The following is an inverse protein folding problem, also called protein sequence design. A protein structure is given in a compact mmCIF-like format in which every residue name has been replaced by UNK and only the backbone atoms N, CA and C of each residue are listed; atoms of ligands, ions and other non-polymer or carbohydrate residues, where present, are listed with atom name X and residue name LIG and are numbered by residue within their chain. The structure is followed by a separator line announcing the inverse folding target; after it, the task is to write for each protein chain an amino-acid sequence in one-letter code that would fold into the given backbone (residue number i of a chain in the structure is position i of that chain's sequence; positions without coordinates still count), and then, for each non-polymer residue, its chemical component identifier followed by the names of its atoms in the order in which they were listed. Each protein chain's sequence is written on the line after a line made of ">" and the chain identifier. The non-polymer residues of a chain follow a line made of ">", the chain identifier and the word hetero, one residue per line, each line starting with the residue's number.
data_IF_368453645090
#
_entry.id   IF_368453645090
#
_cell.length_a   1.000
_cell.length_b   1.000
_cell.length_c   1.000
_cell.angle_alpha   90.00
_cell.angle_beta   90.00
_cell.angle_gamma   90.00
#
_symmetry.space_group_name_H-M   'P 1'
#
loop_
_entity.id
_entity.type
_entity.pdbx_description
1 polymer ?
#
# COMPACT_ATOMS: atom_id res chain seq x y z
N UNK A 1 15.49 -3.78 -13.75
CA UNK A 1 15.50 -3.34 -12.72
C UNK A 1 16.34 -4.21 -12.21
N UNK A 2 16.37 -5.70 -12.29
CA UNK A 2 17.47 -6.61 -11.63
C UNK A 2 18.62 -6.26 -12.34
N UNK A 3 18.55 -6.16 -13.71
CA UNK A 3 19.70 -6.28 -14.31
C UNK A 3 20.42 -4.85 -13.53
N UNK A 4 20.39 -3.72 -12.94
CA UNK A 4 20.79 -2.73 -12.50
C UNK A 4 20.90 -2.97 -11.13
N UNK A 5 20.43 -3.89 -10.71
CA UNK A 5 20.64 -4.58 -9.01
C UNK A 5 22.24 -5.65 -8.82
N UNK A 6 22.21 -5.80 -9.86
CA UNK A 6 23.67 -6.83 -10.06
C UNK A 6 23.39 -8.42 -8.73
N UNK A 7 24.27 -7.96 -8.11
CA UNK A 7 24.06 -9.04 -7.13
C UNK A 7 23.10 -8.80 -5.65
N UNK A 8 22.87 -7.48 -5.92
CA UNK A 8 21.88 -7.27 -4.80
C UNK A 8 20.40 -7.84 -4.84
N UNK A 9 19.89 -8.21 -6.23
CA UNK A 9 18.82 -9.00 -6.87
C UNK A 9 18.64 -10.03 -5.64
N UNK A 10 19.71 -10.32 -5.43
CA UNK A 10 18.96 -11.68 -3.70
C UNK A 10 19.07 -10.83 -2.70
N UNK A 11 19.49 -9.54 -1.91
CA UNK A 11 18.82 -9.31 -1.15
C UNK A 11 17.36 -9.07 -1.40
N UNK A 12 17.35 -8.49 -2.71
CA UNK A 12 15.35 -8.12 -3.09
C UNK A 12 14.65 -9.37 -3.00
N UNK A 13 14.86 -10.61 -3.46
CA UNK A 13 14.28 -11.51 -3.34
C UNK A 13 14.11 -12.23 -1.94
N UNK A 14 15.46 -11.92 -1.04
CA UNK A 14 15.48 -12.17 0.10
C UNK A 14 14.25 -11.51 1.10
N UNK A 15 14.22 -10.38 0.75
CA UNK A 15 13.40 -9.12 1.27
C UNK A 15 11.92 -9.56 1.77
N UNK A 16 11.56 -10.09 0.18
CA UNK A 16 10.05 -10.71 0.13
C UNK A 16 10.13 -12.06 0.28
N UNK A 17 10.99 -12.77 0.61
CA UNK A 17 10.67 -14.53 1.14
C UNK A 17 10.60 -14.05 2.82
N UNK A 18 11.14 -12.69 3.65
CA UNK A 18 10.89 -12.42 4.97
C UNK A 18 10.11 -11.97 4.99
N UNK A 19 9.16 -10.70 4.38
CA UNK A 19 7.65 -10.37 4.34
C UNK A 19 6.81 -11.29 4.33
N UNK A 20 6.87 -12.56 3.45
CA UNK A 20 6.06 -13.23 3.22
C UNK A 20 6.08 -14.41 4.53
N UNK A 21 7.02 -14.64 5.15
CA UNK A 21 7.58 -15.87 6.52
C UNK A 21 6.67 -14.58 7.34
N UNK A 22 7.24 -13.11 7.79
CA UNK A 22 6.92 -12.51 8.38
C UNK A 22 5.44 -12.11 8.75
N UNK A 23 4.60 -12.12 7.38
CA UNK A 23 3.34 -12.22 7.71
C UNK A 23 2.64 -13.06 8.25
N UNK A 24 3.17 -14.76 7.59
CA UNK A 24 1.85 -15.67 8.09
C UNK A 24 2.87 -15.93 9.43
N UNK A 25 4.06 -15.42 10.44
CA UNK A 25 4.59 -15.83 11.83
C UNK A 25 3.21 -15.32 12.69
N UNK A 26 2.78 -13.59 11.70
CA UNK A 26 2.10 -12.81 12.29
C UNK A 26 0.56 -12.92 12.67
N UNK A 27 0.15 -14.11 12.28
CA UNK A 27 -0.97 -15.22 12.47
C UNK A 27 -0.54 -15.95 13.26
N UNK A 28 0.21 -16.42 14.20
CA UNK A 28 0.51 -17.77 15.00
C UNK A 28 -0.37 -16.98 16.33
N UNK A 29 0.16 -15.81 16.75
CA UNK A 29 -0.54 -15.01 18.00
C UNK A 29 -2.15 -15.40 18.36
N UNK A 30 -3.00 -15.12 16.84
CA UNK A 30 -3.92 -15.63 17.22
C UNK A 30 -4.40 -16.96 17.39
N UNK A 31 -3.60 -17.92 16.87
CA UNK A 31 -4.32 -19.22 17.54
C UNK A 31 -3.45 -19.47 18.86
N UNK A 32 -2.80 -18.62 19.47
CA UNK A 32 -2.30 -18.57 20.95
C UNK A 32 -3.54 -18.36 21.50
N UNK A 33 -4.35 -17.40 21.11
CA UNK A 33 -5.30 -16.49 21.66
C UNK A 33 -6.23 -17.26 21.75
N UNK A 34 -6.71 -18.23 20.19
CA UNK A 34 -8.07 -19.01 20.82
C UNK A 34 -7.42 -20.54 21.62
N UNK A 35 -6.15 -20.69 21.50
CA UNK A 35 -5.88 -21.38 22.82
C UNK A 35 -6.21 -20.85 24.33
N UNK A 36 -5.73 -19.82 24.65
CA UNK A 36 -6.45 -19.39 25.85
C UNK A 36 -7.76 -19.20 26.21
N UNK A 37 -9.09 -18.50 25.14
CA UNK A 37 -9.85 -18.55 25.13
C UNK A 37 -10.64 -19.86 25.59
N UNK A 38 -10.13 -21.34 24.45
CA UNK A 38 -10.80 -22.31 24.61
C UNK A 38 -10.72 -23.11 26.29
N UNK A 39 -9.23 -22.73 26.08
CA UNK A 39 -8.94 -23.97 27.80
C UNK A 39 -9.51 -23.03 28.95
N UNK A 40 -9.57 -21.36 28.77
CA UNK A 40 -10.93 -20.68 29.94
C UNK A 40 -12.39 -21.44 29.62
N UNK A 41 -12.62 -21.49 28.78
CA UNK A 41 -14.20 -22.60 28.47
C UNK A 41 -14.32 -24.00 28.50
N UNK A 42 -12.81 -24.57 28.49
CA UNK A 42 -13.46 -25.97 28.83
C UNK A 42 -13.04 -26.17 30.51
N UNK A 43 -12.62 -25.01 31.41
CA UNK A 43 -12.64 -25.36 32.39
C UNK A 43 -13.27 -24.57 33.17
N UNK A 44 -14.48 -24.14 32.76
CA UNK A 44 -15.60 -22.89 33.31
C UNK A 44 -16.34 -23.90 34.18
N UNK A 45 -17.01 -23.55 35.44
CA UNK A 45 -16.69 -21.80 36.28
C UNK A 45 -15.40 -22.01 36.91
N UNK A 46 -14.09 -23.22 37.13
CA UNK A 46 -13.26 -23.39 37.80
C UNK A 46 -12.28 -23.02 37.38
N UNK A 47 -12.21 -21.86 36.71
CA UNK A 47 -10.82 -21.08 36.13
C UNK A 47 -9.60 -21.71 37.16
N UNK A 48 -9.74 -21.42 38.34
CA UNK A 48 -8.39 -22.21 38.62
C UNK A 48 -7.64 -23.12 38.43
N UNK A 49 -7.99 -24.40 37.37
CA UNK A 49 -7.47 -25.35 36.82
C UNK A 49 -7.25 -24.90 35.40
N UNK A 50 -7.25 -23.35 35.07
CA UNK A 50 -6.17 -23.01 34.10
C UNK A 50 -5.25 -23.00 33.67
N UNK A 51 -4.01 -23.75 33.67
CA UNK A 51 -2.69 -23.75 34.19
C UNK A 51 -1.99 -23.22 33.06
N UNK A 52 -2.38 -23.48 31.86
CA UNK A 52 -1.35 -23.15 30.42
C UNK A 52 -1.98 -21.40 29.79
N UNK A 53 -2.39 -20.84 30.60
CA UNK A 53 -2.84 -19.52 29.98
C UNK A 53 -1.37 -18.86 29.18
N UNK A 54 -0.59 -18.45 31.01
CA UNK A 54 0.44 -17.55 31.08
C UNK A 54 1.70 -18.73 29.64
N UNK A 55 1.44 -19.68 29.37
CA UNK A 55 2.55 -20.15 28.45
C UNK A 55 2.08 -19.92 27.03
N UNK A 56 0.58 -19.78 26.89
CA UNK A 56 0.05 -19.71 25.46
C UNK A 56 0.39 -18.02 25.37
N UNK A 57 -0.06 -17.43 26.61
CA UNK A 57 -0.08 -15.72 26.56
C UNK A 57 1.69 -15.16 26.03
N UNK A 58 2.99 -16.20 26.62
CA UNK A 58 4.19 -15.56 26.29
C UNK A 58 4.69 -16.84 24.84
N UNK A 59 4.18 -17.70 24.64
CA UNK A 59 4.25 -18.23 22.98
C UNK A 59 3.37 -16.95 22.38
N UNK A 60 2.41 -16.63 22.62
CA UNK A 60 1.92 -15.25 21.48
C UNK A 60 2.82 -14.26 21.71
N UNK A 61 3.07 -13.58 22.74
CA UNK A 61 4.00 -12.67 22.63
C UNK A 61 5.77 -12.85 21.92
N UNK A 62 6.01 -14.36 22.41
CA UNK A 62 7.05 -14.40 21.31
C UNK A 62 7.17 -14.49 20.12
N UNK A 63 6.22 -15.23 19.14
CA UNK A 63 5.97 -15.11 17.21
C UNK A 63 5.33 -13.72 17.64
N UNK A 64 4.86 -12.85 18.08
CA UNK A 64 4.54 -11.36 17.56
C UNK A 64 5.64 -10.23 17.68
N UNK A 65 6.63 -10.90 18.46
CA UNK A 65 8.41 -9.84 18.72
C UNK A 65 9.21 -10.99 17.27
N UNK A 66 9.37 -12.25 17.31
CA UNK A 66 9.42 -13.00 16.05
C UNK A 66 8.96 -12.38 14.67
N UNK A 67 7.64 -12.01 14.61
CA UNK A 67 7.23 -11.62 12.95
C UNK A 67 8.12 -10.67 12.79
N UNK A 68 8.01 -9.38 13.83
CA UNK A 68 8.48 -7.76 13.60
C UNK A 68 9.66 -8.51 13.58
N UNK A 69 10.65 -8.77 13.80
CA UNK A 69 12.36 -8.92 14.10
C UNK A 69 12.83 -9.70 12.39
N UNK A 70 11.77 -10.35 12.06
CA UNK A 70 11.93 -11.09 10.35
C UNK A 70 11.67 -9.64 9.69
N UNK A 71 10.32 -9.18 10.11
CA UNK A 71 9.71 -7.90 9.03
C UNK A 71 11.00 -6.69 8.75
N UNK A 72 11.50 -6.54 10.13
CA UNK A 72 12.52 -5.81 10.13
C UNK A 72 13.61 -6.26 9.32
N UNK A 73 14.29 -6.76 9.19
CA UNK A 73 15.40 -8.18 8.35
C UNK A 73 15.02 -7.97 6.82
N UNK A 74 13.71 -8.22 6.38
CA UNK A 74 13.04 -7.82 5.30
C UNK A 74 13.36 -6.63 4.98
N UNK A 75 13.04 -5.22 5.66
CA UNK A 75 13.15 -4.29 5.29
C UNK A 75 14.41 -3.71 5.23
N UNK A 76 15.76 -4.00 6.04
CA UNK A 76 16.81 -3.93 5.64
C UNK A 76 17.57 -4.66 4.50
N UNK A 77 17.03 -5.74 4.15
CA UNK A 77 17.29 -6.32 3.03
C UNK A 77 17.12 -5.50 1.70
N UNK A 78 15.25 -4.94 1.66
CA UNK A 78 14.86 -4.12 0.48
C UNK A 78 15.99 -3.06 0.55
N UNK A 79 16.07 -2.00 1.36
CA UNK A 79 16.52 -0.69 1.30
C UNK A 79 17.89 -0.87 1.39
N UNK A 80 19.02 -2.16 1.39
CA UNK A 80 20.17 -2.25 1.13
C UNK A 80 20.27 -2.12 -0.33
N UNK A 81 19.21 -3.17 -1.10
CA UNK A 81 19.21 -3.28 -2.60
C UNK A 81 18.73 -2.30 -3.03
N UNK A 82 17.87 -1.42 -2.59
CA UNK A 82 16.87 -0.10 -3.65
C UNK A 82 17.79 1.05 -3.46
N UNK A 83 18.85 1.26 -2.17
CA UNK A 83 20.20 2.06 -2.79
C UNK A 83 20.89 2.15 -3.28
N UNK A 84 21.20 0.31 -3.95
CA UNK A 84 22.48 0.36 -4.53
C UNK A 84 21.89 -0.05 -6.21
N UNK A 85 20.95 0.08 -6.31
CA UNK A 85 19.96 0.03 -7.51
C UNK A 85 19.65 1.64 -7.96
N UNK A 86 19.58 2.37 -7.02
CA UNK A 86 19.51 4.12 -7.12
C UNK A 86 20.66 4.52 -7.11
N UNK A 87 21.96 3.95 -6.36
CA UNK A 87 23.12 4.90 -7.15
C UNK A 87 23.92 4.39 -8.41
N UNK A 88 23.47 3.02 -9.02
CA UNK A 88 23.66 2.34 -10.40
C UNK A 88 22.74 3.21 -11.28
N UNK A 89 21.48 3.55 -11.14
CA UNK A 89 20.83 4.47 -12.47
C UNK A 89 21.45 5.80 -12.24
N UNK A 90 21.49 6.45 -11.16
CA UNK A 90 21.84 7.82 -11.28
C UNK A 90 23.30 7.65 -11.47
N UNK A 91 24.20 6.49 -11.83
CA UNK A 91 25.57 7.12 -12.20
C UNK A 91 25.41 6.66 -13.88
N UNK A 92 24.34 5.62 -14.51
CA UNK A 92 24.60 5.07 -15.61
C UNK A 92 23.63 6.41 -16.30
N UNK A 93 22.43 7.44 -15.41
CA UNK A 93 21.93 8.42 -16.58
C UNK A 93 22.78 9.72 -16.14
N UNK A 94 23.56 9.62 -15.35
CA UNK A 94 24.92 10.73 -15.52
C UNK A 94 25.94 10.51 -16.44
N UNK A 95 26.32 9.28 -16.40
CA UNK A 95 27.18 9.60 -17.26
C UNK A 95 26.64 8.98 -19.48
N UNK A 96 25.30 9.03 -19.63
CA UNK A 96 24.56 9.36 -20.36
C UNK A 96 24.74 10.77 -21.02
N UNK A 97 24.10 11.36 -20.25
CA UNK A 97 23.84 12.31 -20.52
C UNK A 97 25.39 13.30 -21.07
N UNK A 98 26.34 12.85 -20.18
CA UNK A 98 28.15 13.32 -20.60
C UNK A 98 27.90 12.83 -21.95
N UNK A 99 26.98 11.87 -22.57
CA UNK A 99 27.68 11.33 -24.04
C UNK A 99 26.81 12.20 -24.88
N UNK A 100 25.74 13.03 -24.65
CA UNK A 100 24.51 13.94 -25.31
C UNK A 100 25.42 15.00 -25.63
N UNK A 101 25.33 15.60 -27.37
CA UNK A 101 25.40 16.78 -27.62
C UNK A 101 24.89 18.43 -26.98
N UNK A 102 26.01 18.80 -26.77
CA UNK A 102 25.75 20.33 -26.06
C UNK A 102 24.75 20.66 -26.28
N UNK A 103 23.99 20.80 -27.22
CA UNK A 103 22.51 21.39 -27.62
C UNK A 103 21.59 20.73 -27.08
N UNK A 104 21.62 19.49 -26.44
CA UNK A 104 20.50 18.78 -25.53
C UNK A 104 20.02 19.75 -24.08
N UNK A 105 21.02 19.90 -23.51
CA UNK A 105 21.56 20.99 -22.20
C UNK A 105 20.80 22.03 -22.61
N UNK A 106 21.19 23.24 -23.78
CA UNK A 106 20.30 23.97 -24.14
C UNK A 106 18.78 24.15 -24.24
N UNK A 107 18.52 23.07 -24.51
CA UNK A 107 16.87 22.60 -25.07
C UNK A 107 16.03 22.27 -24.12
N UNK A 108 16.28 21.59 -23.33
CA UNK A 108 15.77 21.01 -21.97
C UNK A 108 15.99 21.89 -21.07
N UNK A 109 16.81 22.08 -20.41
CA UNK A 109 17.34 23.07 -19.20
C UNK A 109 17.94 21.98 -18.16
N UNK A 110 18.73 22.48 -17.67
CA UNK A 110 19.29 22.02 -16.29
C UNK A 110 18.48 21.37 -15.72
N UNK A 111 17.27 22.37 -14.87
CA UNK A 111 16.13 21.90 -13.80
C UNK A 111 15.41 20.77 -14.79
N UNK A 112 15.32 20.30 -15.97
CA UNK A 112 14.69 19.28 -16.61
C UNK A 112 15.49 18.16 -16.06
N UNK A 113 16.39 18.53 -16.11
CA UNK A 113 17.84 16.92 -16.28
C UNK A 113 17.82 16.47 -14.73
N UNK A 114 17.82 17.46 -14.01
CA UNK A 114 18.21 17.32 -12.17
C UNK A 114 16.81 16.48 -11.96
N UNK A 115 15.66 16.73 -12.39
CA UNK A 115 14.58 15.90 -11.89
C UNK A 115 14.01 14.99 -12.09
N UNK A 116 14.53 14.67 -13.40
CA UNK A 116 14.33 13.10 -14.01
C UNK A 116 15.32 12.29 -13.39
N UNK A 117 16.61 12.85 -13.31
CA UNK A 117 17.58 11.92 -12.48
C UNK A 117 17.59 11.86 -10.92
N UNK A 118 17.19 12.67 -10.48
CA UNK A 118 16.70 13.01 -8.57
C UNK A 118 15.26 12.12 -8.48
N UNK A 119 14.11 12.48 -9.29
CA UNK A 119 12.75 12.15 -9.11
C UNK A 119 12.90 10.73 -9.25
N UNK A 120 13.05 10.17 -10.74
CA UNK A 120 12.87 9.11 -11.48
C UNK A 120 13.96 8.04 -10.77
N UNK A 121 14.94 8.23 -10.22
CA UNK A 121 15.61 7.50 -9.10
C UNK A 121 15.35 7.25 -7.71
N UNK A 122 14.83 8.37 -7.14
CA UNK A 122 14.37 8.34 -5.81
C UNK A 122 12.62 7.43 -5.97
N UNK A 123 11.90 7.65 -6.82
CA UNK A 123 10.32 6.82 -7.49
C UNK A 123 10.92 5.07 -6.87
N UNK A 124 12.16 5.19 -7.86
CA UNK A 124 12.35 3.62 -8.29
C UNK A 124 12.62 3.11 -6.43
N UNK A 125 13.89 3.80 -5.80
CA UNK A 125 13.76 3.28 -4.74
C UNK A 125 12.63 3.44 -3.70
N UNK A 126 12.25 4.25 -3.59
CA UNK A 126 10.55 3.75 -2.84
C UNK A 126 10.22 2.57 -3.23
N UNK A 127 9.88 2.26 -4.34
CA UNK A 127 9.20 1.39 -5.10
C UNK A 127 10.03 0.00 -4.34
N UNK A 128 11.56 -0.33 -4.49
CA UNK A 128 12.10 -1.03 -4.56
C UNK A 128 11.81 -1.66 -2.85
N UNK A 129 11.99 -0.27 -2.39
CA UNK A 129 12.13 -0.39 -0.48
C UNK A 129 10.80 -0.86 0.04
N UNK A 130 10.02 -0.47 -0.39
CA UNK A 130 9.09 -0.38 0.48
C UNK A 130 7.38 -0.96 -0.63
N UNK A 131 7.26 -0.76 -1.55
CA UNK A 131 6.22 -1.52 -2.40
C UNK A 131 6.23 -2.65 -2.74
N UNK A 132 7.33 -3.12 -3.10
CA UNK A 132 7.27 -4.63 -3.31
C UNK A 132 7.31 -5.39 -2.38
N UNK A 133 7.94 -5.44 -0.80
CA UNK A 133 8.09 -6.18 0.34
C UNK A 133 6.74 -6.00 0.62
N UNK A 134 5.78 -4.87 0.47
CA UNK A 134 4.59 -4.71 0.98
C UNK A 134 3.34 -5.55 0.25
N UNK A 135 3.89 -5.09 -0.95
CA UNK A 135 2.78 -6.23 -2.23
C UNK A 135 2.85 -7.70 -1.54
N UNK A 136 4.37 -8.03 -1.68
CA UNK A 136 4.52 -9.36 -0.73
C UNK A 136 3.79 -9.79 0.57
N UNK A 137 3.50 -9.08 1.49
CA UNK A 137 3.04 -9.48 2.78
C UNK A 137 1.46 -9.27 2.39
N UNK A 138 1.04 -8.02 1.63
CA UNK A 138 -0.55 -7.95 1.21
C UNK A 138 -0.93 -9.37 0.87
N UNK A 139 -0.41 -9.60 -0.19
CA UNK A 139 -0.97 -11.12 -0.79
C UNK A 139 -0.65 -12.03 -0.06
N UNK A 140 0.52 -12.55 0.99
CA UNK A 140 0.61 -13.42 1.83
C UNK A 140 -0.19 -13.61 3.19
N UNK A 141 -0.60 -12.24 3.18
CA UNK A 141 -1.49 -12.50 4.47
C UNK A 141 -2.94 -12.84 4.31
N UNK A 142 -3.87 -12.59 3.18
CA UNK A 142 -5.07 -13.49 2.87
C UNK A 142 -4.61 -14.63 2.95
N UNK A 143 -3.73 -15.11 2.45
CA UNK A 143 -3.42 -16.50 1.95
C UNK A 143 -3.35 -17.52 3.46
N UNK A 144 -2.55 -16.62 4.15
CA UNK A 144 -2.24 -17.18 5.22
C UNK A 144 -3.87 -16.84 6.22
N UNK A 145 -4.19 -16.24 6.25
CA UNK A 145 -5.57 -15.90 6.94
C UNK A 145 -6.60 -17.32 6.57
N UNK A 146 -7.13 -17.60 5.04
CA UNK A 146 -7.73 -18.24 4.64
C UNK A 146 -7.15 -19.78 5.04
N UNK A 147 -5.99 -20.14 5.06
CA UNK A 147 -5.27 -21.06 5.57
C UNK A 147 -5.56 -21.52 7.12
N UNK A 148 -5.38 -20.58 7.92
CA UNK A 148 -6.02 -20.25 9.13
C UNK A 148 -7.53 -20.71 9.57
N UNK A 149 -8.20 -19.98 8.63
CA UNK A 149 -10.07 -20.29 8.80
C UNK A 149 -10.14 -21.67 8.62
N UNK A 150 -9.36 -22.36 7.33
CA UNK A 150 -9.53 -23.27 6.95
C UNK A 150 -9.16 -24.61 7.74
N UNK A 151 -8.04 -24.42 8.89
CA UNK A 151 -7.83 -25.46 9.63
C UNK A 151 -8.59 -25.71 11.12
N UNK A 152 -9.32 -24.23 11.15
CA UNK A 152 -10.64 -23.99 12.15
C UNK A 152 -11.88 -24.78 11.82
N UNK A 153 -12.23 -24.38 10.75
CA UNK A 153 -13.48 -25.00 10.44
C UNK A 153 -13.41 -24.61 8.35
N UNK A 154 -13.61 -25.77 7.89
CA UNK A 154 -13.60 -25.33 6.72
C UNK A 154 -15.27 -24.39 5.87
N UNK A 155 -15.91 -24.73 6.64
CA UNK A 155 -17.33 -24.30 6.39
C UNK A 155 -17.20 -23.05 6.59
N UNK A 156 -17.16 -22.66 8.16
CA UNK A 156 -16.80 -21.04 8.11
C UNK A 156 -15.63 -20.45 7.39
N UNK A 157 -14.71 -21.20 7.20
CA UNK A 157 -13.42 -20.78 6.21
C UNK A 157 -14.21 -20.13 4.74
N UNK A 158 -14.49 -21.04 4.14
CA UNK A 158 -15.77 -21.10 2.56
C UNK A 158 -16.31 -20.17 2.77
N UNK A 159 -17.53 -19.77 3.53
CA UNK A 159 -18.23 -18.92 3.91
C UNK A 159 -18.12 -17.70 4.23
N UNK A 160 -16.61 -17.49 4.85
CA UNK A 160 -16.16 -16.00 4.70
C UNK A 160 -15.19 -15.88 3.68
N UNK A 161 -14.93 -16.74 2.99
CA UNK A 161 -15.00 -15.98 1.41
C UNK A 161 -15.82 -15.12 0.77
N UNK A 162 -17.12 -15.16 0.63
CA UNK A 162 -18.01 -14.99 -0.31
C UNK A 162 -17.89 -13.09 0.24
N UNK A 163 -17.70 -12.79 0.94
CA UNK A 163 -17.82 -10.94 1.27
C UNK A 163 -16.45 -10.57 1.01
N UNK A 164 -15.49 -11.57 1.13
CA UNK A 164 -13.95 -11.00 0.47
C UNK A 164 -14.02 -11.27 -0.73
N UNK A 165 -14.33 -11.99 -1.39
CA UNK A 165 -14.31 -12.14 -3.05
C UNK A 165 -15.16 -10.97 -3.65
N UNK A 166 -16.43 -10.80 -2.99
CA UNK A 166 -17.35 -9.87 -3.00
C UNK A 166 -16.91 -8.43 -3.06
N UNK A 167 -15.99 -8.14 -2.29
CA UNK A 167 -15.03 -6.86 -2.55
C UNK A 167 -14.05 -6.90 -3.40
N UNK A 168 -13.26 -7.70 -2.97
CA UNK A 168 -12.29 -7.80 -4.20
C UNK A 168 -12.93 -7.49 -6.19
N UNK A 169 -14.20 -8.07 -6.19
CA UNK A 169 -14.97 -7.44 -7.14
C UNK A 169 -15.16 -6.27 -7.39
N UNK A 170 -15.76 -5.71 -6.36
CA UNK A 170 -15.71 -4.72 -6.25
C UNK A 170 -14.93 -3.21 -6.50
N UNK A 171 -13.51 -3.71 -6.06
CA UNK A 171 -12.30 -3.03 -6.23
C UNK A 171 -11.83 -2.89 -7.39
N UNK A 172 -12.11 -4.62 -7.84
CA UNK A 172 -11.46 -4.44 -9.03
C UNK A 172 -12.33 -3.78 -10.64
N UNK A 173 -13.73 -3.30 -10.20
CA UNK A 173 -14.14 -2.40 -11.04
C UNK A 173 -13.73 -0.90 -10.82
N UNK A 174 -12.86 -0.88 -9.73
CA UNK A 174 -12.49 0.68 -9.67
C UNK A 174 -10.88 0.84 -10.67
N UNK A 175 -10.33 0.17 -10.80
CA UNK A 175 -9.13 -0.07 -11.80
C UNK A 175 -9.28 -0.86 -13.52
N UNK A 176 -10.44 -0.03 -14.14
CA UNK A 176 -10.51 -0.27 -15.19
C UNK A 176 -10.19 1.08 -15.68
N UNK A 177 -10.40 0.88 -17.09
CA UNK A 177 -9.46 1.74 -18.25
C UNK A 177 -10.26 3.27 -18.09
N UNK A 178 -11.55 3.23 -17.86
CA UNK A 178 -12.43 4.55 -17.17
C UNK A 178 -12.15 5.07 -16.57
N UNK A 179 -11.44 4.55 -15.42
CA UNK A 179 -10.91 4.87 -13.71
C UNK A 179 -9.51 5.55 -14.29
N UNK A 180 -8.25 4.83 -15.01
CA UNK A 180 -7.50 5.25 -15.59
C UNK A 180 -7.28 6.61 -16.13
N UNK A 181 -8.46 6.58 -17.43
CA UNK A 181 -8.88 8.02 -18.00
C UNK A 181 -9.11 9.69 -16.87
N UNK A 182 -10.11 8.94 -16.01
CA UNK A 182 -10.29 9.95 -15.05
C UNK A 182 -8.91 10.29 -14.14
N UNK A 183 -7.71 9.46 -13.40
CA UNK A 183 -6.73 9.51 -12.96
C UNK A 183 -5.36 10.46 -14.15
N UNK A 184 -5.54 10.07 -15.28
CA UNK A 184 -5.11 10.84 -16.08
C UNK A 184 -5.18 12.04 -16.23
N UNK A 185 -6.49 12.64 -15.92
CA UNK A 185 -7.24 13.71 -16.39
C UNK A 185 -7.16 14.40 -15.34
N UNK A 186 -7.13 14.34 -14.44
CA UNK A 186 -6.66 14.37 -12.32
C UNK A 186 -5.59 15.39 -12.56
N UNK A 187 -4.17 14.06 -13.35
CA UNK A 187 -2.97 14.44 -13.06
C UNK A 187 -2.47 15.47 -13.49
N UNK A 188 -3.46 15.33 -14.85
CA UNK A 188 -3.34 16.82 -15.94
C UNK A 188 -3.43 17.85 -14.86
N UNK A 189 -4.75 18.31 -14.41
CA UNK A 189 -5.00 19.07 -14.32
C UNK A 189 -3.82 19.92 -12.82
N UNK A 190 -3.56 18.20 -12.21
CA UNK A 190 -2.61 19.09 -10.82
C UNK A 190 -1.59 19.66 -11.28
N UNK A 191 -1.31 18.84 -12.70
CA UNK A 191 0.48 19.72 -13.68
C UNK A 191 -0.18 20.58 -13.87
N UNK A 192 -1.13 21.37 -14.64
CA UNK A 192 -1.66 22.49 -14.86
C UNK A 192 -1.48 23.54 -13.87
N UNK A 193 -2.13 23.09 -12.87
CA UNK A 193 -2.37 24.24 -11.68
C UNK A 193 -0.86 24.20 -11.07
N UNK A 194 -0.03 23.53 -10.53
CA UNK A 194 1.19 23.25 -10.25
C UNK A 194 2.07 24.39 -11.13
N UNK A 195 2.25 24.27 -12.30
CA UNK A 195 3.29 24.94 -13.58
C UNK A 195 2.62 26.51 -13.57
N UNK A 196 1.04 26.99 -13.09
CA UNK A 196 0.66 28.20 -13.48
C UNK A 196 0.51 28.49 -11.79
N UNK A 197 1.12 28.18 -11.21
CA UNK A 197 1.59 28.50 -9.35
C UNK A 197 3.14 28.97 -9.23
N UNK A 198 3.95 27.90 -10.03
CA UNK A 198 5.16 28.33 -10.68
C UNK A 198 5.17 29.62 -11.26
N UNK A 199 4.54 29.98 -12.17
CA UNK A 199 4.31 30.97 -13.25
C UNK A 199 4.02 32.29 -12.26
N UNK A 200 3.19 32.12 -11.57
CA UNK A 200 2.83 33.47 -10.75
C UNK A 200 3.44 33.76 -9.72
N UNK A 201 4.13 32.95 -9.04
CA UNK A 201 5.41 33.24 -7.96
C UNK A 201 6.61 33.87 -8.72
N UNK A 202 6.90 33.42 -9.52
CA UNK A 202 7.98 34.43 -10.45
C UNK A 202 7.13 35.69 -11.08
N UNK A 203 6.02 35.67 -10.97
CA UNK A 203 5.55 37.05 -11.93
C UNK A 203 5.09 38.18 -10.45
N UNK A 204 5.66 37.51 -9.34
CA UNK A 204 4.92 38.57 -8.45
C UNK A 204 5.65 39.93 -8.15
N UNK A 205 6.90 39.92 -8.48
CA UNK A 205 7.94 41.15 -8.50
C UNK A 205 7.24 42.20 -9.43
N UNK A 206 7.14 41.59 -10.95
CA UNK A 206 6.66 42.48 -11.97
C UNK A 206 5.21 42.74 -11.59
N UNK A 207 4.10 42.09 -11.08
CA UNK A 207 3.46 42.85 -10.79
C UNK A 207 2.81 43.66 -9.50
N UNK A 208 3.99 43.67 -8.48
CA UNK A 208 4.45 44.70 -7.74
C UNK A 208 4.93 46.00 -8.47
N UNK A 209 5.80 45.40 -8.69
CA UNK A 209 6.77 47.08 -9.95
C UNK A 209 5.58 47.90 -10.64
N UNK A 210 4.43 47.23 -11.28
CA UNK A 210 3.68 48.31 -12.43
C UNK A 210 2.49 48.20 -11.87
N UNK A 211 2.15 48.04 -10.53
CA UNK A 211 0.63 48.05 -9.57
C UNK A 211 -0.76 47.09 -10.11
N UNK A 212 -0.18 46.18 -11.14
CA UNK A 212 -1.13 45.67 -11.70
C UNK A 212 -2.02 44.50 -10.86
N UNK A 213 -3.53 45.04 -10.64
CA UNK A 213 -3.84 44.00 -9.84
C UNK A 213 -4.28 42.60 -10.43
N UNK A 214 -4.83 42.00 -9.28
CA UNK A 214 -5.90 40.99 -9.24
C UNK A 214 -5.82 39.90 -10.36
N UNK A 215 -5.84 40.53 -11.70
CA UNK A 215 -6.44 40.21 -13.24
C UNK A 215 -5.71 39.37 -13.61
N UNK A 216 -3.95 39.45 -13.00
CA UNK A 216 -2.51 38.22 -13.54
C UNK A 216 -2.27 36.81 -13.16
N UNK A 217 -3.55 37.13 -12.02
CA UNK A 217 -4.29 35.75 -11.16
C UNK A 217 -5.34 34.68 -12.18
N UNK A 218 -5.74 35.34 -12.99
CA UNK A 218 -6.97 34.58 -13.74
C UNK A 218 -6.45 33.52 -14.43
N UNK A 219 -5.43 33.20 -14.95
CA UNK A 219 -4.92 31.92 -15.38
C UNK A 219 -4.72 30.62 -14.22
N UNK A 220 -4.03 31.38 -13.14
CA UNK A 220 -4.35 30.40 -12.06
C UNK A 220 -4.81 29.95 -11.28
N UNK A 221 -6.05 31.14 -10.91
CA UNK A 221 -7.34 30.63 -10.43
C UNK A 221 -7.97 29.85 -11.31
N UNK A 222 -8.10 29.87 -12.60
CA UNK A 222 -8.63 28.96 -13.33
C UNK A 222 -8.36 27.59 -13.84
N UNK A 223 -6.56 27.82 -13.50
CA UNK A 223 -6.44 26.23 -12.75
C UNK A 223 -6.73 25.50 -12.03
N UNK A 224 -6.56 26.36 -10.79
CA UNK A 224 -7.41 25.95 -9.45
C UNK A 224 -8.94 25.15 -9.69
N UNK A 225 -9.82 25.80 -10.34
CA UNK A 225 -11.53 25.77 -10.37
C UNK A 225 -10.64 24.29 -11.43
N UNK A 226 -10.34 24.20 -12.18
CA UNK A 226 -10.15 23.31 -13.24
C UNK A 226 -9.82 21.99 -12.08
N UNK A 227 -8.64 21.68 -11.55
CA UNK A 227 -8.18 21.05 -10.73
C UNK A 227 -9.15 20.51 -10.05
N UNK A 228 -10.15 21.53 -8.50
CA UNK A 228 -11.19 21.18 -8.01
C UNK A 228 -12.22 20.31 -9.18
N UNK A 229 -12.92 20.54 -9.53
CA UNK A 229 -13.84 20.10 -10.64
C UNK A 229 -13.63 18.68 -11.17
N UNK A 230 -11.88 18.34 -11.36
CA UNK A 230 -11.93 16.92 -11.80
C UNK A 230 -11.26 16.09 -10.23
N UNK A 231 -11.11 16.85 -8.88
CA UNK A 231 -10.79 16.43 -7.82
C UNK A 231 -12.27 16.05 -7.42
N UNK A 232 -13.52 16.85 -7.22
CA UNK A 232 -15.10 16.59 -6.57
C UNK A 232 -15.27 15.42 -8.26
N UNK A 233 -14.95 15.97 -9.21
CA UNK A 233 -15.76 14.25 -10.36
C UNK A 233 -14.80 13.29 -9.67
N UNK A 234 -13.60 13.15 -9.62
CA UNK A 234 -12.96 11.72 -9.90
C UNK A 234 -13.42 11.24 -8.04
N UNK A 235 -13.77 12.25 -6.94
CA UNK A 235 -13.80 11.51 -5.92
C UNK A 235 -15.21 11.21 -5.73
N UNK A 236 -16.44 12.36 -6.68
CA UNK A 236 -17.16 11.00 -6.50
C UNK A 236 -18.12 10.06 -7.17
N UNK A 237 -17.10 9.33 -8.27
CA UNK A 237 -16.96 8.21 -9.17
C UNK A 237 -16.75 7.47 -8.29
N UNK A 238 -15.69 7.32 -7.50
CA UNK A 238 -14.82 6.77 -6.22
C UNK A 238 -15.94 6.51 -4.97
N UNK A 239 -16.51 6.98 -4.55
CA UNK A 239 -17.38 6.88 -3.21
C UNK A 239 -18.77 6.01 -3.28
N UNK A 240 -19.23 5.60 -4.14
CA UNK A 240 -19.63 4.70 -4.12
C UNK A 240 -19.46 3.14 -4.45
N UNK A 241 -18.74 2.67 -5.02
CA UNK A 241 -17.56 1.43 -4.71
C UNK A 241 -17.04 1.59 -4.03
N UNK A 242 -16.12 2.42 -3.33
CA UNK A 242 -15.46 3.03 -2.28
C UNK A 242 -16.31 2.29 -1.17
N UNK A 243 -17.39 3.10 -0.88
CA UNK A 243 -18.43 2.64 0.47
C UNK A 243 -18.83 1.12 0.31
N UNK A 244 -19.35 0.14 -0.91
CA UNK A 244 -19.50 -1.44 -1.03
C UNK A 244 -18.70 -1.76 -0.40
N UNK A 245 -16.96 -1.33 -1.12
CA UNK A 245 -15.67 -2.04 -0.51
C UNK A 245 -15.51 -2.41 0.70
N UNK A 246 -15.89 -1.15 1.56
CA UNK A 246 -15.45 -0.89 2.82
C UNK A 246 -16.63 -2.09 3.75
N UNK A 247 -17.63 -1.28 3.37
CA UNK A 247 -19.07 -2.23 3.73
C UNK A 247 -19.04 -3.35 3.82
N UNK A 248 -18.63 -4.27 2.68
CA UNK A 248 -19.06 -5.68 2.56
C UNK A 248 -17.43 -6.13 3.41
N UNK A 249 -16.18 -5.54 3.06
CA UNK A 249 -15.15 -6.44 3.50
C UNK A 249 -15.92 -6.17 5.31
N UNK A 250 -16.15 -5.38 5.98
CA UNK A 250 -16.01 -5.32 7.34
C UNK A 250 -17.56 -6.23 7.73
N UNK A 251 -18.38 -6.26 6.73
CA UNK A 251 -19.90 -7.39 6.80
C UNK A 251 -19.55 -8.66 6.80
N UNK A 252 -17.77 -9.07 6.49
CA UNK A 252 -17.34 -10.62 6.94
C UNK A 252 -17.48 -10.72 8.43
N UNK A 253 -17.39 -10.45 9.48
CA UNK A 253 -17.50 -10.64 10.46
C UNK A 253 -18.69 -10.62 11.25
N UNK A 254 -19.37 -10.14 10.71
CA UNK A 254 -21.06 -10.09 10.97
C UNK A 254 -21.47 -11.05 10.32
N UNK A 255 -21.01 -11.58 9.54
CA UNK A 255 -21.51 -13.09 8.64
C UNK A 255 -20.76 -14.06 9.17
N UNK A 256 -19.50 -14.36 9.41
CA UNK A 256 -18.93 -14.97 10.43
C UNK A 256 -19.45 -15.51 11.69
N UNK A 257 -20.30 -14.60 12.19
CA UNK A 257 -21.29 -14.36 13.97
C UNK A 257 -22.72 -14.95 13.48
N UNK A 258 -23.02 -14.57 12.35
CA UNK A 258 -24.71 -15.30 11.77
C UNK A 258 -24.33 -16.80 11.27
N UNK A 259 -23.33 -16.95 10.75
CA UNK A 259 -23.32 -18.47 10.24
C UNK A 259 -22.78 -19.12 11.08
N UNK A 260 -21.92 -19.06 12.39
CA UNK A 260 -21.49 -20.04 13.43
C UNK A 260 -22.84 -19.66 14.26
N UNK A 261 -23.95 -18.68 14.69
CA UNK A 261 -25.04 -18.75 15.13
C UNK A 261 -26.27 -20.34 14.55
N UNK A 262 -26.05 -19.74 13.25
CA UNK A 262 -26.94 -20.75 12.35
C UNK A 262 -26.61 -22.47 12.74
N UNK A 263 -24.99 -22.44 11.84
CA UNK A 263 -24.70 -24.17 11.83
C UNK A 263 -24.81 -24.49 13.56
N UNK A 264 -24.43 -23.85 14.66
CA UNK A 264 -24.70 -24.05 16.08
C UNK A 264 -26.25 -24.64 16.36
N UNK A 265 -27.11 -23.47 15.93
CA UNK A 265 -28.72 -24.32 16.08
C UNK A 265 -29.03 -25.41 15.44
N UNK A 266 -28.56 -25.27 14.39
CA UNK A 266 -28.54 -26.12 13.13
C UNK A 266 -28.50 -27.94 13.90
N UNK A 267 -27.13 -28.10 14.29
CA UNK A 267 -26.52 -29.35 14.73
C UNK A 267 -27.68 -29.52 16.09
N UNK A 268 -27.95 -28.69 17.08
CA UNK A 268 -29.06 -29.33 17.62
C UNK A 268 -30.35 -30.15 17.87
N UNK A 269 -30.66 -30.17 16.11
CA UNK A 269 -31.86 -30.89 15.60
C UNK A 269 -31.26 -32.34 14.61
#
# INVERSE_FOLDING_TARGET
>A
LFEYAGNYKYLTILSWIFSVVSAWIALVPFYYIWRVIKEILDVAPHYENAGNLANYGWHAVGFAILSMFLYICGLLCSHLSAFHVQAGIRSQLMHHIMTLPMGFMDSDGSGKIRKIVNESSEATETYLAHQLPDQAGAIATPVGLLVLLLMFDWRLGLLSLIPVVAAFLIMGSMTGQRMKDKMTEYQNALEEMSSEAVEYVRGIPVVKTFGQSVFSFKRFRDSIKKYEKWTIAYTKELRLPMTFYTTIINAAFAVLIAVTFYVVRGGES
#
